data_IF_180839988512
#
_entry.id   IF_180839988512
#
_cell.length_a   1.000
_cell.length_b   1.000
_cell.length_c   1.000
_cell.angle_alpha   90.00
_cell.angle_beta   90.00
_cell.angle_gamma   90.00
#
_symmetry.space_group_name_H-M   'P 1'
#
loop_
_entity.id
_entity.type
_entity.pdbx_description
1 polymer ?
#
# COMPACT_ATOMS: atom_id res chain seq x y z
N UNK A 1 -42.07 55.24 -1.29
CA UNK A 1 -41.21 55.22 -1.89
C UNK A 1 -40.01 54.89 -0.91
N UNK A 2 -39.11 53.71 -0.77
CA UNK A 2 -38.22 53.59 0.29
C UNK A 2 -36.95 53.34 -0.74
N UNK A 3 -36.40 54.07 -0.39
CA UNK A 3 -34.62 53.81 -1.35
C UNK A 3 -34.25 52.88 -0.70
N UNK A 4 -33.50 52.34 -1.92
CA UNK A 4 -32.36 50.74 -1.59
C UNK A 4 -31.26 51.23 -1.81
N UNK A 5 -30.56 50.99 -0.41
CA UNK A 5 -29.18 51.49 -0.71
C UNK A 5 -28.25 50.69 -1.95
N UNK A 6 -27.73 51.04 -2.82
CA UNK A 6 -26.88 49.80 -3.54
C UNK A 6 -25.83 48.95 -2.79
N UNK A 7 -26.22 47.44 -3.17
CA UNK A 7 -25.91 46.30 -2.60
C UNK A 7 -23.98 46.35 -3.11
N UNK A 8 -23.27 46.57 -1.69
CA UNK A 8 -21.60 46.23 -2.20
C UNK A 8 -21.02 45.23 -3.09
N UNK A 9 -20.43 45.91 -4.01
CA UNK A 9 -19.77 44.20 -4.79
C UNK A 9 -19.08 43.95 -4.20
N UNK A 10 -18.92 42.40 -4.39
CA UNK A 10 -17.82 41.45 -3.97
C UNK A 10 -15.99 42.01 -3.89
N UNK A 11 -15.97 42.89 -4.98
CA UNK A 11 -14.85 43.73 -5.03
C UNK A 11 -14.63 44.78 -4.08
N UNK A 12 -15.66 45.31 -3.39
CA UNK A 12 -15.47 46.32 -2.37
C UNK A 12 -15.45 45.84 -1.41
N UNK A 13 -16.04 44.30 -0.98
CA UNK A 13 -15.72 43.59 0.32
C UNK A 13 -14.27 42.90 0.73
N UNK A 14 -13.57 42.81 -0.47
CA UNK A 14 -12.50 42.16 -0.77
C UNK A 14 -11.18 43.03 -0.56
N UNK A 15 -11.88 44.37 -0.96
CA UNK A 15 -10.95 45.85 -0.48
C UNK A 15 -11.11 45.96 0.86
N UNK A 16 -12.04 45.65 1.82
CA UNK A 16 -12.75 46.01 3.11
C UNK A 16 -11.54 45.50 3.85
N UNK A 17 -11.81 44.00 3.58
CA UNK A 17 -10.99 42.81 4.00
C UNK A 17 -9.50 43.06 4.20
N UNK A 18 -9.51 43.40 2.85
CA UNK A 18 -7.43 43.51 2.74
C UNK A 18 -7.00 44.71 3.32
N UNK A 19 -8.13 45.74 3.53
CA UNK A 19 -7.41 46.65 4.33
C UNK A 19 -7.49 46.68 5.72
N UNK A 20 -8.50 45.88 6.52
CA UNK A 20 -8.50 45.74 7.67
C UNK A 20 -7.41 44.50 8.46
N UNK A 21 -7.03 43.91 6.94
CA UNK A 21 -5.73 43.00 7.28
C UNK A 21 -4.44 43.77 7.27
N UNK A 22 -4.02 44.81 6.80
CA UNK A 22 -3.08 45.40 6.67
C UNK A 22 -3.10 46.72 7.97
N UNK A 23 -4.01 46.86 8.30
CA UNK A 23 -4.52 47.61 9.69
C UNK A 23 -3.84 46.89 10.79
N UNK A 24 -4.43 45.56 11.15
CA UNK A 24 -3.91 44.56 11.72
C UNK A 24 -2.58 44.34 12.10
N UNK A 25 -1.85 44.39 11.11
CA UNK A 25 -0.11 44.22 10.65
C UNK A 25 0.49 45.39 11.35
N UNK A 26 -0.05 46.54 11.31
CA UNK A 26 0.55 47.76 11.67
C UNK A 26 0.16 48.42 13.40
N UNK A 27 -0.32 47.58 13.97
CA UNK A 27 -0.70 47.94 15.13
C UNK A 27 -0.14 47.48 16.43
N UNK A 28 0.39 45.72 15.83
CA UNK A 28 1.19 44.96 17.12
C UNK A 28 2.72 44.94 16.31
N UNK A 29 3.32 45.95 16.80
CA UNK A 29 4.73 46.12 17.31
C UNK A 29 4.94 45.05 18.20
N UNK A 30 5.34 43.66 17.35
CA UNK A 30 5.55 42.32 18.44
C UNK A 30 7.17 43.01 18.77
N UNK A 31 7.37 43.29 20.25
CA UNK A 31 8.85 43.15 19.78
C UNK A 31 9.88 41.94 19.75
N UNK A 32 10.97 42.51 18.79
CA UNK A 32 11.79 41.66 18.56
C UNK A 32 12.17 41.17 20.25
N UNK A 33 11.91 39.79 20.63
CA UNK A 33 12.25 39.15 21.73
C UNK A 33 13.30 38.26 21.46
N UNK A 34 14.61 38.80 21.05
CA UNK A 34 15.78 37.87 20.64
C UNK A 34 15.78 36.27 21.48
N UNK A 35 14.87 35.74 21.86
CA UNK A 35 14.78 34.28 22.06
C UNK A 35 16.03 33.75 21.78
N UNK A 36 16.93 33.62 22.10
CA UNK A 36 18.16 32.67 22.31
C UNK A 36 17.75 31.20 21.67
N UNK A 37 17.41 30.70 20.50
CA UNK A 37 17.47 29.57 20.27
C UNK A 37 18.50 28.47 20.97
N UNK A 38 17.83 27.48 21.56
CA UNK A 38 18.58 26.86 22.14
C UNK A 38 19.72 25.75 20.98
N UNK A 39 20.87 26.42 21.61
CA UNK A 39 21.84 25.40 20.20
C UNK A 39 20.97 23.90 19.48
N UNK A 40 21.44 23.80 18.52
CA UNK A 40 20.82 22.66 17.93
C UNK A 40 21.68 21.70 18.40
N UNK A 41 21.12 21.11 19.09
CA UNK A 41 22.04 19.85 19.47
C UNK A 41 21.59 18.64 18.40
N UNK A 42 21.98 18.20 17.25
CA UNK A 42 22.36 17.08 16.13
C UNK A 42 22.80 15.42 17.02
N UNK A 43 21.97 15.22 17.28
CA UNK A 43 22.31 13.39 17.25
C UNK A 43 21.65 12.20 16.48
N UNK A 44 22.18 11.09 16.24
CA UNK A 44 22.24 10.22 15.88
C UNK A 44 21.05 9.03 16.68
N UNK A 45 19.93 8.70 15.78
CA UNK A 45 19.13 7.85 16.19
C UNK A 45 19.06 6.32 15.03
N UNK A 46 18.98 5.09 15.66
CA UNK A 46 18.26 4.47 15.10
C UNK A 46 17.01 3.98 15.09
N UNK A 47 16.04 3.70 14.40
CA UNK A 47 15.22 3.47 13.96
C UNK A 47 14.52 2.09 13.16
N UNK A 48 14.33 1.31 14.06
CA UNK A 48 14.35 -0.15 13.83
C UNK A 48 15.85 -0.86 14.32
N UNK A 49 15.61 -2.13 14.28
CA UNK A 49 14.84 -3.03 13.56
C UNK A 49 13.45 -3.61 14.41
N UNK A 50 13.73 -2.95 15.68
CA UNK A 50 12.68 -3.22 17.06
C UNK A 50 12.34 -1.89 17.06
N UNK A 51 10.79 -1.81 16.21
CA UNK A 51 10.33 -0.57 16.24
C UNK A 51 8.97 -1.05 15.64
N UNK A 52 7.84 -0.38 15.87
CA UNK A 52 6.32 -1.21 15.22
C UNK A 52 6.47 -0.69 14.02
N UNK A 53 6.62 0.33 13.44
CA UNK A 53 6.31 1.18 11.71
C UNK A 53 8.01 0.80 11.21
N UNK A 54 9.06 -0.02 11.88
CA UNK A 54 10.17 -1.13 11.05
C UNK A 54 9.77 -2.89 10.75
N UNK A 55 8.48 -3.10 10.96
CA UNK A 55 7.70 -4.54 10.46
C UNK A 55 9.24 -5.45 11.07
N UNK A 56 10.05 -5.13 11.82
CA UNK A 56 11.33 -6.29 12.49
C UNK A 56 12.36 -6.13 11.15
N UNK A 57 12.23 -5.84 10.18
CA UNK A 57 13.26 -5.58 8.81
C UNK A 57 13.65 -4.17 8.63
N UNK A 58 13.04 -3.42 9.31
CA UNK A 58 13.68 -2.13 8.73
C UNK A 58 14.79 -1.61 10.03
N UNK A 59 16.24 -1.08 9.53
CA UNK A 59 16.84 -0.20 9.78
C UNK A 59 17.18 0.74 9.01
N UNK A 60 16.77 1.77 10.00
CA UNK A 60 17.01 3.36 9.52
C UNK A 60 17.74 4.34 10.31
N UNK A 61 19.19 4.96 9.84
CA UNK A 61 20.13 5.56 10.84
C UNK A 61 19.75 6.89 10.65
N UNK A 62 18.98 7.89 11.20
CA UNK A 62 18.52 8.78 11.49
C UNK A 62 19.50 9.75 12.20
N UNK A 63 20.03 11.11 11.40
CA UNK A 63 20.62 12.15 11.93
C UNK A 63 19.56 13.53 11.93
N UNK A 64 19.32 13.99 13.35
CA UNK A 64 18.16 14.95 13.60
C UNK A 64 18.84 16.09 14.03
N UNK A 65 18.62 17.54 14.10
CA UNK A 65 18.71 18.78 14.19
C UNK A 65 17.46 18.71 15.02
N UNK A 66 17.19 18.34 16.30
CA UNK A 66 15.89 18.77 17.18
C UNK A 66 14.52 17.74 16.22
N UNK A 67 13.47 17.83 16.09
CA UNK A 67 13.01 17.41 15.41
C UNK A 67 13.01 17.11 13.68
N UNK A 68 14.09 17.32 12.87
CA UNK A 68 14.15 17.64 11.52
C UNK A 68 15.04 16.50 11.30
N UNK A 69 14.87 16.04 10.20
CA UNK A 69 15.47 15.01 9.67
C UNK A 69 16.53 15.42 8.70
N UNK A 70 17.93 15.51 9.21
CA UNK A 70 19.14 16.12 8.43
C UNK A 70 19.51 14.90 7.33
N UNK A 71 19.80 13.63 7.84
CA UNK A 71 20.34 12.57 7.11
C UNK A 71 19.64 11.17 7.08
N UNK A 72 19.04 10.81 6.15
CA UNK A 72 18.11 9.36 6.67
C UNK A 72 19.25 8.17 5.78
N UNK A 73 19.92 7.12 6.44
CA UNK A 73 21.12 5.97 5.86
C UNK A 73 20.03 4.51 6.48
N UNK A 74 19.16 4.33 5.08
CA UNK A 74 18.52 2.96 5.34
C UNK A 74 19.59 2.04 5.23
N UNK A 75 19.58 0.91 5.95
CA UNK A 75 20.47 -0.70 6.14
C UNK A 75 19.24 -1.65 5.60
N UNK A 76 19.68 -1.69 3.99
CA UNK A 76 18.59 -3.11 4.16
C UNK A 76 19.59 -4.70 4.03
N UNK A 77 19.18 -5.61 4.11
CA UNK A 77 19.10 -7.12 4.02
C UNK A 77 19.08 -7.76 4.92
N UNK A 78 18.30 -7.28 6.54
CA UNK A 78 17.58 -7.75 7.36
C UNK A 78 16.39 -8.94 6.69
N UNK A 79 15.63 -9.10 5.26
CA UNK A 79 14.97 -10.11 5.15
C UNK A 79 15.76 -10.37 3.52
N UNK A 80 16.64 -10.02 3.16
CA UNK A 80 17.61 -10.67 2.17
C UNK A 80 17.50 -12.49 2.42
N UNK A 81 16.87 -12.98 1.64
CA UNK A 81 17.07 -14.54 1.33
C UNK A 81 17.93 -15.43 0.51
N UNK A 82 18.32 -14.92 -0.38
CA UNK A 82 19.14 -15.73 -1.33
C UNK A 82 18.26 -15.63 -2.29
N UNK A 83 17.24 -15.37 -2.48
CA UNK A 83 15.71 -15.68 -3.83
C UNK A 83 16.32 -15.99 -4.94
N UNK A 84 17.36 -14.68 -5.64
CA UNK A 84 17.81 -15.17 -7.09
C UNK A 84 18.71 -15.97 -7.26
N UNK A 85 19.61 -16.18 -6.19
CA UNK A 85 20.34 -17.31 -6.23
C UNK A 85 20.09 -18.67 -6.19
N UNK A 86 18.92 -19.01 -5.47
CA UNK A 86 17.75 -20.17 -5.57
C UNK A 86 17.27 -20.48 -6.62
N UNK A 87 16.49 -19.67 -6.92
CA UNK A 87 15.85 -19.67 -8.65
C UNK A 87 17.14 -19.93 -9.83
N UNK A 88 18.59 -19.21 -9.62
CA UNK A 88 19.28 -19.30 -10.85
C UNK A 88 19.52 -21.51 -10.60
N UNK A 89 19.42 -21.82 -9.61
CA UNK A 89 19.78 -23.40 -9.13
C UNK A 89 18.16 -24.17 -9.74
N UNK A 90 17.01 -23.75 -10.12
CA UNK A 90 15.85 -24.67 -10.35
C UNK A 90 15.47 -24.31 -11.44
N UNK A 91 14.81 -25.26 -12.41
CA UNK A 91 13.83 -24.87 -13.91
C UNK A 91 12.96 -23.77 -13.21
N UNK A 92 12.96 -23.09 -14.24
CA UNK A 92 12.19 -22.12 -14.60
C UNK A 92 10.45 -23.01 -13.67
N UNK A 93 9.96 -23.25 -14.62
CA UNK A 93 8.43 -24.00 -13.68
C UNK A 93 8.24 -24.02 -11.78
N UNK A 94 9.48 -24.10 -11.13
CA UNK A 94 10.06 -24.57 -10.03
C UNK A 94 10.16 -23.26 -9.26
N UNK A 95 10.68 -22.05 -10.02
CA UNK A 95 11.38 -20.88 -9.16
C UNK A 95 10.17 -20.17 -8.95
N UNK A 96 8.49 -20.36 -9.33
CA UNK A 96 7.54 -19.36 -9.70
C UNK A 96 7.21 -19.66 -8.01
N UNK A 97 7.63 -20.71 -7.26
CA UNK A 97 7.20 -20.34 -5.90
C UNK A 97 7.89 -19.51 -4.62
N UNK A 98 9.15 -18.84 -5.54
CA UNK A 98 9.80 -18.25 -4.97
C UNK A 98 9.34 -16.57 -5.18
N UNK A 99 8.35 -16.40 -6.51
CA UNK A 99 7.92 -15.29 -7.02
C UNK A 99 6.99 -14.93 -5.98
N UNK A 100 6.13 -15.21 -5.35
CA UNK A 100 4.81 -15.56 -4.50
C UNK A 100 5.59 -15.34 -2.90
N UNK A 101 6.89 -15.15 -2.93
CA UNK A 101 7.48 -15.10 -1.68
C UNK A 101 8.06 -13.61 -1.74
N UNK A 102 8.32 -12.61 -2.86
CA UNK A 102 9.06 -10.93 -3.18
C UNK A 102 8.15 -10.52 -2.14
N UNK A 103 7.30 -10.25 -3.27
CA UNK A 103 5.98 -9.28 -2.60
C UNK A 103 4.84 -10.20 -1.62
N UNK A 104 4.60 -10.61 -1.01
CA UNK A 104 4.58 -11.87 -0.45
C UNK A 104 2.75 -11.22 0.43
N UNK A 105 2.30 -9.93 -0.38
CA UNK A 105 1.11 -9.55 -0.16
C UNK A 105 0.40 -9.17 -1.62
N UNK A 106 1.17 -9.51 -2.64
CA UNK A 106 0.68 -9.91 -4.06
C UNK A 106 0.98 -10.86 -4.74
N UNK A 107 0.80 -11.85 -4.06
CA UNK A 107 1.35 -13.46 -4.73
C UNK A 107 1.54 -13.61 -5.88
N UNK A 108 -0.26 -13.69 -6.13
CA UNK A 108 -0.31 -14.14 -8.10
C UNK A 108 -0.25 -13.09 -8.53
N UNK A 109 -0.17 -11.79 -8.58
CA UNK A 109 0.47 -10.74 -9.28
C UNK A 109 2.00 -11.37 -9.54
N UNK A 110 2.85 -11.24 -8.70
CA UNK A 110 4.05 -11.56 -9.01
C UNK A 110 4.58 -13.12 -9.97
N UNK A 111 3.46 -13.70 -9.68
CA UNK A 111 3.29 -15.01 -10.56
C UNK A 111 3.30 -14.61 -11.64
N UNK A 112 1.48 -14.08 -11.74
CA UNK A 112 1.55 -13.30 -13.42
C UNK A 112 2.68 -12.44 -14.04
N UNK A 113 3.64 -11.92 -13.45
CA UNK A 113 4.71 -11.24 -14.16
C UNK A 113 5.93 -11.87 -14.78
N UNK A 114 6.21 -13.30 -13.93
CA UNK A 114 7.00 -14.19 -13.47
C UNK A 114 6.59 -15.12 -15.15
N UNK A 115 5.77 -15.41 -14.68
CA UNK A 115 4.35 -16.51 -16.10
C UNK A 115 5.10 -15.68 -17.91
N UNK A 116 4.43 -14.54 -17.71
CA UNK A 116 4.32 -13.96 -18.40
C UNK A 116 5.53 -13.30 -19.52
N UNK A 117 6.82 -13.14 -18.65
CA UNK A 117 7.88 -12.37 -19.51
C UNK A 117 8.54 -14.41 -20.13
N UNK A 118 8.31 -15.35 -19.82
CA UNK A 118 8.86 -16.49 -19.97
C UNK A 118 7.83 -16.75 -21.15
N UNK A 119 6.30 -16.89 -21.19
CA UNK A 119 5.43 -16.90 -22.29
C UNK A 119 5.21 -16.04 -23.78
N UNK A 120 6.08 -14.68 -23.27
CA UNK A 120 6.90 -14.05 -24.56
C UNK A 120 7.72 -14.37 -24.60
N UNK A 121 8.64 -14.97 -23.85
CA UNK A 121 9.99 -15.48 -24.33
C UNK A 121 9.96 -16.47 -25.28
N UNK A 122 8.90 -17.96 -24.86
CA UNK A 122 8.23 -18.39 -25.99
C UNK A 122 7.39 -18.96 -26.96
N UNK A 123 7.05 -17.23 -27.30
CA UNK A 123 5.98 -16.99 -27.96
C UNK A 123 4.63 -17.70 -27.49
N UNK A 124 4.14 -18.57 -26.41
CA UNK A 124 3.47 -19.04 -25.97
C UNK A 124 1.75 -18.29 -26.54
N UNK A 125 0.71 -19.00 -26.87
CA UNK A 125 -0.62 -18.60 -26.50
C UNK A 125 -1.20 -18.92 -25.43
N UNK A 126 -2.03 -18.07 -25.24
CA UNK A 126 -2.41 -18.57 -23.74
C UNK A 126 -4.41 -18.67 -24.21
N UNK A 127 -4.87 -19.97 -23.39
CA UNK A 127 -6.59 -20.19 -24.06
C UNK A 127 -7.11 -18.99 -23.19
N UNK A 128 -8.73 -18.09 -24.08
CA UNK A 128 -8.76 -17.06 -23.70
C UNK A 128 -9.20 -17.30 -21.94
N UNK A 129 -9.89 -18.43 -21.48
CA UNK A 129 -10.26 -19.07 -20.08
C UNK A 129 -8.99 -18.45 -19.12
N UNK A 130 -7.85 -19.16 -19.68
CA UNK A 130 -6.79 -18.84 -18.49
C UNK A 130 -6.40 -17.18 -18.61
N UNK A 131 -6.60 -16.77 -19.60
CA UNK A 131 -6.93 -14.86 -19.76
C UNK A 131 -7.46 -14.51 -18.60
N UNK A 132 -8.85 -14.60 -18.53
CA UNK A 132 -10.03 -14.28 -17.65
C UNK A 132 -9.77 -14.92 -16.13
N UNK A 133 -9.33 -15.78 -15.71
CA UNK A 133 -9.45 -16.04 -14.58
C UNK A 133 -7.82 -15.56 -14.33
N UNK A 134 -6.44 -15.61 -14.81
CA UNK A 134 -5.58 -14.57 -14.34
C UNK A 134 -6.24 -13.27 -13.80
N UNK A 135 -7.25 -12.36 -14.61
CA UNK A 135 -7.75 -11.65 -14.73
C UNK A 135 -8.14 -11.13 -13.35
N UNK A 136 -8.92 -11.76 -12.79
CA UNK A 136 -10.26 -12.31 -11.80
C UNK A 136 -9.20 -12.23 -10.73
N UNK A 137 -8.29 -12.90 -10.85
CA UNK A 137 -7.27 -13.10 -9.49
C UNK A 137 -5.77 -12.24 -9.22
N UNK A 138 -5.86 -11.53 -10.22
CA UNK A 138 -4.78 -10.28 -10.28
C UNK A 138 -6.06 -9.37 -9.75
N UNK A 139 -7.41 -9.56 -10.32
CA UNK A 139 -7.88 -8.04 -9.41
C UNK A 139 -8.81 -8.84 -7.71
N UNK A 140 -8.61 -9.73 -7.57
CA UNK A 140 -8.47 -10.40 -5.77
C UNK A 140 -7.50 -10.29 -5.40
N UNK A 141 -5.99 -10.39 -5.86
CA UNK A 141 -4.82 -9.91 -5.47
C UNK A 141 -4.49 -8.52 -5.25
N UNK A 142 -5.08 -7.86 -6.29
CA UNK A 142 -5.26 -6.43 -5.93
C UNK A 142 -5.63 -5.96 -4.60
N UNK A 143 -6.90 -6.39 -4.43
CA UNK A 143 -7.71 -5.92 -3.04
C UNK A 143 -6.91 -5.79 -2.25
N UNK A 144 -6.72 -7.82 -1.58
CA UNK A 144 -5.70 -8.30 -0.76
C UNK A 144 -4.48 -7.52 -0.26
N UNK A 145 -3.79 -7.04 -1.48
CA UNK A 145 -2.94 -6.57 -1.19
C UNK A 145 -3.27 -4.37 -0.57
N UNK A 146 -4.25 -3.97 -1.38
CA UNK A 146 -4.84 -2.70 -0.57
C UNK A 146 -5.19 -2.71 0.86
N UNK A 147 -5.83 -4.32 1.02
CA UNK A 147 -6.44 -4.16 2.37
C UNK A 147 -5.23 -4.13 3.45
N UNK A 148 -4.10 -5.04 2.91
CA UNK A 148 -3.07 -5.19 3.57
C UNK A 148 -2.13 -3.88 3.73
N UNK A 149 -2.34 -2.98 3.12
CA UNK A 149 -1.57 -1.90 2.95
C UNK A 149 -2.18 -0.56 3.97
N UNK A 150 -3.38 -0.76 3.67
CA UNK A 150 -4.12 0.21 3.97
C UNK A 150 -4.21 -0.23 5.96
N UNK A 151 -4.36 -1.29 5.97
CA UNK A 151 -3.84 -1.72 7.78
C UNK A 151 -3.16 -1.51 8.30
N UNK A 152 -1.87 -2.18 7.74
CA UNK A 152 -0.41 -2.05 8.12
C UNK A 152 -0.10 -0.56 8.28
N UNK A 153 -0.62 0.67 7.41
CA UNK A 153 -0.60 1.89 7.56
C UNK A 153 -1.02 2.45 8.83
N UNK A 154 -2.42 2.07 9.03
CA UNK A 154 -3.55 2.85 10.22
C UNK A 154 -3.00 2.11 11.52
N UNK A 155 -2.26 0.83 11.06
CA UNK A 155 -1.47 0.12 12.35
C UNK A 155 -0.37 1.08 12.88
N UNK A 156 0.29 1.48 11.96
CA UNK A 156 1.91 2.47 12.50
C UNK A 156 1.64 3.92 12.65
N UNK A 157 0.62 4.58 12.37
CA UNK A 157 -0.20 5.15 12.95
C UNK A 157 -0.87 5.33 14.41
N UNK A 158 -0.91 4.21 14.88
CA UNK A 158 -2.02 4.09 16.54
C UNK A 158 -2.82 3.56 16.25
N UNK A 159 -3.57 3.00 14.67
CA UNK A 159 -5.03 2.81 14.67
C UNK A 159 -5.30 1.06 14.43
N UNK A 160 -5.05 0.34 15.36
CA UNK A 160 -5.47 -0.93 15.74
C UNK A 160 -6.01 -1.98 14.98
N UNK A 161 -7.74 -1.10 15.65
CA UNK A 161 -9.09 -1.78 15.47
C UNK A 161 -8.69 -1.83 13.60
N UNK A 162 -8.35 -0.53 12.54
CA UNK A 162 -8.54 -1.00 11.36
C UNK A 162 -7.76 -2.07 10.68
N UNK A 163 -6.62 -2.64 11.19
CA UNK A 163 -5.79 -3.56 10.76
C UNK A 163 -6.59 -4.91 11.50
N UNK A 164 -7.27 -5.10 11.93
CA UNK A 164 -8.54 -5.94 12.35
C UNK A 164 -9.27 -6.39 11.42
N UNK A 165 -10.08 -5.03 11.31
CA UNK A 165 -11.24 -4.98 10.35
C UNK A 165 -10.63 -5.20 8.59
N UNK A 166 -9.28 -4.81 8.50
CA UNK A 166 -9.16 -5.00 7.39
C UNK A 166 -8.84 -6.71 6.74
N UNK A 167 -8.35 -7.28 8.17
CA UNK A 167 -7.86 -8.89 8.11
C UNK A 167 -9.32 -9.70 7.89
N UNK A 168 -10.45 -9.22 7.98
CA UNK A 168 -11.50 -9.85 8.53
C UNK A 168 -11.94 -10.38 6.73
N UNK A 169 -11.85 -9.06 5.83
CA UNK A 169 -11.99 -8.47 4.85
C UNK A 169 -11.23 -9.53 4.02
N UNK A 170 -9.58 -9.66 4.32
CA UNK A 170 -8.54 -10.29 3.58
C UNK A 170 -9.18 -12.50 3.73
N UNK A 171 -9.48 -12.37 5.02
CA UNK A 171 -10.04 -13.93 5.27
C UNK A 171 -10.74 -14.34 4.22
N UNK A 172 -11.65 -13.83 3.90
CA UNK A 172 -12.60 -14.01 2.84
C UNK A 172 -12.19 -13.73 1.29
N UNK A 173 -11.32 -13.56 1.06
CA UNK A 173 -10.62 -13.48 -0.47
C UNK A 173 -9.55 -14.46 -0.20
N UNK A 174 -8.74 -15.40 0.57
CA UNK A 174 -8.14 -15.93 0.88
C UNK A 174 -8.47 -17.32 0.72
N UNK A 175 -9.89 -17.66 1.28
CA UNK A 175 -10.80 -18.46 0.97
C UNK A 175 -10.74 -18.47 -0.78
N UNK A 176 -10.87 -17.63 -1.29
CA UNK A 176 -11.01 -17.74 -3.04
C UNK A 176 -9.34 -18.53 -3.78
N UNK A 177 -7.96 -18.17 -2.55
CA UNK A 177 -7.00 -18.37 -2.89
C UNK A 177 -6.74 -19.99 -2.37
N UNK A 178 -7.47 -20.63 -1.72
CA UNK A 178 -7.30 -21.75 -1.35
C UNK A 178 -8.35 -22.67 -2.36
N UNK A 179 -9.74 -22.29 -2.77
CA UNK A 179 -10.54 -22.57 -3.26
C UNK A 179 -9.56 -23.34 -4.47
N UNK A 180 -8.78 -22.32 -5.46
CA UNK A 180 -8.30 -23.24 -6.73
C UNK A 180 -6.78 -23.51 -6.64
N UNK A 181 -6.00 -23.30 -5.81
CA UNK A 181 -4.71 -23.72 -5.36
C UNK A 181 -5.13 -24.78 -4.33
N UNK A 182 -5.50 -24.95 -3.14
CA UNK A 182 -5.28 -25.65 -2.37
C UNK A 182 -4.79 -24.82 -1.28
N UNK A 183 -3.99 -23.73 -1.22
CA UNK A 183 -3.31 -22.59 -0.13
C UNK A 183 -3.92 -20.91 -0.02
N UNK A 184 -3.78 -20.95 1.37
CA UNK A 184 -4.67 -19.73 1.32
C UNK A 184 -3.56 -18.16 0.83
N UNK A 185 -1.89 -18.50 0.65
CA UNK A 185 -1.03 -17.37 0.20
C UNK A 185 -0.22 -17.64 -1.09
N UNK A 186 0.66 -18.62 -0.97
CA UNK A 186 1.61 -19.05 -1.99
C UNK A 186 1.08 -19.90 -2.49
N UNK A 187 0.42 -19.66 -3.82
CA UNK A 187 -0.82 -20.45 -4.33
C UNK A 187 -0.12 -21.24 -5.47
N UNK A 188 1.35 -20.70 -6.19
CA UNK A 188 1.60 -21.36 -7.04
C UNK A 188 0.96 -21.69 -8.09
N UNK A 189 -0.50 -20.83 -8.24
CA UNK A 189 -1.48 -21.36 -9.53
C UNK A 189 -1.04 -20.89 -11.08
N UNK A 190 -0.61 -19.89 -11.22
CA UNK A 190 -0.20 -19.50 -12.63
C UNK A 190 0.93 -20.50 -13.31
N UNK A 191 0.63 -21.01 -14.32
CA UNK A 191 2.06 -21.51 -15.14
C UNK A 191 2.13 -20.59 -16.71
N UNK A 192 3.57 -21.32 -17.22
CA UNK A 192 3.67 -21.25 -18.55
C UNK A 192 2.69 -21.83 -19.22
N UNK A 193 1.92 -20.92 -19.97
CA UNK A 193 0.49 -21.60 -21.19
C UNK A 193 -0.60 -21.39 -20.07
N UNK A 194 -0.91 -21.08 -19.40
CA UNK A 194 -2.05 -20.91 -18.38
C UNK A 194 -2.22 -21.06 -16.66
N UNK A 195 -3.11 -21.68 -16.12
CA UNK A 195 -3.45 -21.41 -14.86
C UNK A 195 -2.75 -23.13 -14.66
N UNK A 196 -2.66 -23.52 -12.84
CA UNK A 196 -2.59 -25.01 -12.98
C UNK A 196 -3.41 -25.98 -12.88
N UNK A 197 -5.18 -25.51 -12.59
CA UNK A 197 -6.21 -26.29 -12.27
C UNK A 197 -7.56 -24.84 -12.64
N UNK A 198 -8.37 -25.88 -13.53
CA UNK A 198 -9.79 -24.89 -13.51
C UNK A 198 -10.15 -24.41 -12.42
N UNK A 199 -11.13 -23.60 -12.62
CA UNK A 199 -12.61 -22.96 -10.98
C UNK A 199 -13.04 -24.01 -10.99
N UNK A 200 -13.41 -24.46 -9.66
CA UNK A 200 -14.57 -25.38 -9.08
C UNK A 200 -15.43 -24.98 -9.66
N UNK A 201 -16.54 -26.00 -10.04
CA UNK A 201 -17.96 -24.96 -10.01
C UNK A 201 -18.49 -24.32 -8.78
N UNK A 202 -18.51 -24.33 -7.71
CA UNK A 202 -18.85 -23.66 -6.91
C UNK A 202 -18.45 -22.23 -6.70
N UNK A 203 -17.00 -22.13 -6.91
CA UNK A 203 -16.15 -20.48 -7.13
C UNK A 203 -17.07 -19.00 -7.01
N UNK A 204 -17.91 -19.31 -8.70
CA UNK A 204 -18.61 -18.21 -9.30
C UNK A 204 -19.62 -18.15 -8.08
N UNK A 205 -20.34 -19.62 -7.25
CA UNK A 205 -21.60 -18.71 -6.77
C UNK A 205 -20.92 -18.35 -5.37
N UNK A 206 -19.95 -18.70 -4.78
CA UNK A 206 -18.68 -18.47 -3.54
C UNK A 206 -18.92 -16.92 -3.63
N UNK A 207 -18.54 -16.72 -4.44
CA UNK A 207 -17.75 -14.87 -4.76
C UNK A 207 -19.29 -14.03 -4.69
N UNK A 208 -20.00 -14.88 -5.86
CA UNK A 208 -21.37 -14.24 -5.68
C UNK A 208 -22.24 -13.90 -4.29
N UNK A 209 -21.97 -15.24 -3.47
CA UNK A 209 -23.09 -15.45 -2.20
C UNK A 209 -22.65 -14.33 -1.32
N UNK A 210 -21.02 -14.14 -0.94
CA UNK A 210 -20.25 -13.25 -0.37
C UNK A 210 -21.22 -11.68 -0.68
N UNK A 211 -20.61 -11.52 -1.71
CA UNK A 211 -20.39 -9.82 -2.60
C UNK A 211 -21.88 -9.87 -2.29
N UNK A 212 -23.43 -10.45 -2.22
CA UNK A 212 -24.41 -9.97 -1.62
C UNK A 212 -24.35 -9.65 -0.35
N UNK A 213 -24.26 -11.04 0.12
CA UNK A 213 -24.65 -10.61 1.70
C UNK A 213 -24.12 -9.84 2.27
N UNK A 214 -22.74 -8.61 1.67
CA UNK A 214 -22.29 -7.68 2.31
C UNK A 214 -23.31 -6.69 1.88
N UNK A 215 -24.24 -6.63 1.12
CA UNK A 215 -25.04 -5.44 0.49
C UNK A 215 -26.14 -5.29 1.21
N UNK A 216 -26.73 -6.34 2.34
CA UNK A 216 -27.76 -6.16 3.40
C UNK A 216 -27.09 -5.76 4.65
N UNK A 217 -26.09 -5.34 4.87
CA UNK A 217 -25.30 -4.57 5.95
C UNK A 217 -25.32 -3.14 5.47
#
# INVERSE_FOLDING_TARGET
>A
MVSRKPEKSPLDMIKILASCSLILFKVVKIPKMHIKMPEKKSYTMNFGPQHPSAHGVLRLILELEGEVIVRADPHIGLLHRGTEKLAESKPYNQSIGYMDRLDYVSMMSNEHAYVLSIEKLLDLDIPIRAKYIRVMFDEITRVLNHLMWLGAHALDIGAMSVFLYAFREREDLMDCYEAVSGTRMHATYYRPGGVARDLPLEMPKYTETKWKSKKEI
#
